data_IF_837474485787
#
_entry.id   IF_837474485787
#
_cell.length_a   1.000
_cell.length_b   1.000
_cell.length_c   1.000
_cell.angle_alpha   90.00
_cell.angle_beta   90.00
_cell.angle_gamma   90.00
#
_symmetry.space_group_name_H-M   'P 1'
#
loop_
_entity.id
_entity.type
_entity.pdbx_description
1 polymer ?
#
# COMPACT_ATOMS: atom_id res chain seq x y z
N UNK A 1 25.13 -47.37 34.92
CA UNK A 1 24.56 -46.50 34.33
C UNK A 1 25.73 -46.20 33.07
N UNK A 2 25.06 -46.68 31.88
CA UNK A 2 26.08 -46.36 30.52
C UNK A 2 25.48 -45.10 30.11
N UNK A 3 26.59 -44.03 29.80
CA UNK A 3 26.07 -42.61 29.75
C UNK A 3 26.00 -42.50 28.19
N UNK A 4 24.63 -42.83 27.68
CA UNK A 4 24.61 -42.59 26.47
C UNK A 4 24.77 -41.42 25.58
N UNK A 5 26.29 -41.65 24.74
CA UNK A 5 26.63 -40.24 24.16
C UNK A 5 26.15 -40.22 22.87
N UNK A 6 24.76 -39.01 23.53
CA UNK A 6 24.24 -38.64 21.89
C UNK A 6 25.12 -38.03 20.37
N UNK A 7 25.35 -39.17 20.11
CA UNK A 7 25.83 -39.03 18.49
C UNK A 7 25.88 -37.47 17.85
N UNK A 8 26.89 -37.10 17.64
CA UNK A 8 27.01 -35.32 16.90
C UNK A 8 26.31 -35.53 15.40
N UNK A 9 25.52 -35.14 15.27
CA UNK A 9 25.01 -34.96 13.79
C UNK A 9 25.69 -34.40 13.56
N UNK A 10 26.69 -35.10 12.26
CA UNK A 10 27.32 -34.84 11.29
C UNK A 10 27.14 -35.11 10.39
N UNK A 11 26.08 -34.40 9.82
CA UNK A 11 25.32 -34.66 8.57
C UNK A 11 25.39 -32.97 8.32
N UNK A 12 26.18 -33.04 6.84
CA UNK A 12 26.04 -31.51 6.26
C UNK A 12 24.81 -31.14 5.53
N UNK A 13 24.44 -30.18 6.07
CA UNK A 13 23.07 -29.86 5.18
C UNK A 13 22.79 -28.94 4.25
N UNK A 14 22.47 -29.23 3.25
CA UNK A 14 22.68 -28.26 1.71
C UNK A 14 21.74 -27.13 1.78
N UNK A 15 21.46 -26.55 2.72
CA UNK A 15 20.16 -25.63 2.77
C UNK A 15 20.18 -25.13 4.37
N UNK A 16 20.94 -23.21 4.17
CA UNK A 16 20.79 -22.38 5.00
C UNK A 16 19.04 -21.78 4.53
N UNK A 17 18.04 -21.82 6.05
CA UNK A 17 17.37 -20.97 6.18
C UNK A 17 17.51 -19.88 7.04
N UNK A 18 16.92 -18.57 6.78
CA UNK A 18 17.33 -17.03 7.26
C UNK A 18 16.09 -16.43 7.31
N UNK A 19 15.37 -15.81 8.25
CA UNK A 19 14.39 -15.24 8.36
C UNK A 19 15.57 -13.43 9.25
N UNK A 20 14.99 -12.64 8.42
CA UNK A 20 15.27 -11.59 9.31
C UNK A 20 13.94 -10.48 9.71
N UNK A 21 13.76 -10.49 11.37
CA UNK A 21 13.26 -9.20 11.87
C UNK A 21 13.70 -7.63 12.02
N UNK A 22 13.30 -6.60 11.47
CA UNK A 22 13.91 -5.37 10.96
C UNK A 22 12.79 -4.52 11.84
N UNK A 23 14.09 -4.09 12.20
CA UNK A 23 13.81 -2.74 12.54
C UNK A 23 14.94 -1.28 12.75
N UNK A 24 14.49 -0.16 13.55
CA UNK A 24 15.36 0.91 12.93
C UNK A 24 16.78 0.97 13.11
N UNK A 25 16.69 0.37 14.81
CA UNK A 25 18.69 0.37 15.13
C UNK A 25 18.90 -1.25 15.41
N UNK A 26 18.10 -2.26 15.33
CA UNK A 26 18.80 -3.43 15.57
C UNK A 26 18.09 -4.29 14.15
N UNK A 27 18.52 -5.52 13.67
CA UNK A 27 18.06 -6.57 12.97
C UNK A 27 18.29 -7.28 14.09
N UNK A 28 17.05 -8.81 13.84
CA UNK A 28 17.22 -9.84 14.55
C UNK A 28 17.12 -11.05 13.40
N UNK A 29 18.37 -11.96 13.33
CA UNK A 29 18.34 -12.54 12.10
C UNK A 29 18.24 -13.76 12.90
N UNK A 30 17.12 -14.69 12.33
CA UNK A 30 17.32 -16.16 12.54
C UNK A 30 17.86 -17.38 11.66
N UNK A 31 18.56 -18.21 11.61
CA UNK A 31 19.20 -19.32 11.09
C UNK A 31 18.26 -20.62 11.52
N UNK A 32 18.57 -21.36 10.55
CA UNK A 32 18.11 -22.69 10.29
C UNK A 32 18.83 -23.72 9.48
N UNK A 33 19.44 -24.59 9.67
CA UNK A 33 19.32 -25.80 8.73
C UNK A 33 18.50 -26.88 8.74
N UNK A 34 16.78 -26.95 9.03
CA UNK A 34 15.49 -27.29 9.10
C UNK A 34 15.53 -28.37 10.75
N UNK A 35 16.98 -28.71 11.51
CA UNK A 35 16.90 -29.13 12.68
C UNK A 35 16.92 -28.20 13.76
N UNK A 36 18.11 -27.48 13.35
CA UNK A 36 18.57 -26.61 14.85
C UNK A 36 18.61 -25.16 14.38
N UNK A 37 18.46 -24.51 15.48
CA UNK A 37 18.40 -22.93 14.90
C UNK A 37 19.42 -22.15 15.68
N UNK A 38 19.77 -20.77 15.29
CA UNK A 38 20.57 -19.90 15.70
C UNK A 38 19.66 -18.37 15.44
N UNK A 39 20.12 -17.57 16.63
CA UNK A 39 19.31 -16.17 16.28
C UNK A 39 21.14 -15.12 16.93
N UNK A 40 20.70 -14.35 16.14
CA UNK A 40 21.62 -12.88 16.29
C UNK A 40 21.10 -11.96 16.27
N UNK A 41 21.86 -11.11 16.95
CA UNK A 41 21.24 -9.30 16.28
C UNK A 41 22.55 -8.63 15.91
N UNK A 42 22.17 -7.67 15.16
CA UNK A 42 23.63 -7.34 14.87
C UNK A 42 23.00 -5.48 14.50
N UNK A 43 23.48 -4.30 14.15
CA UNK A 43 23.19 -3.62 13.73
C UNK A 43 22.53 -3.17 12.26
N UNK A 44 21.32 -2.47 12.37
CA UNK A 44 20.51 -2.50 11.40
C UNK A 44 21.39 -1.67 10.15
N UNK A 45 21.10 -2.03 9.05
CA UNK A 45 21.93 -1.84 7.78
C UNK A 45 23.36 -2.46 7.97
N UNK A 46 23.95 -2.61 8.78
CA UNK A 46 25.69 -3.28 8.92
C UNK A 46 25.51 -4.72 7.88
N UNK A 47 26.08 -4.28 6.43
CA UNK A 47 25.88 -5.39 5.76
C UNK A 47 27.22 -5.96 5.71
N UNK A 48 28.65 -5.90 6.21
CA UNK A 48 29.54 -6.75 6.86
C UNK A 48 29.15 -7.67 7.92
N UNK A 49 28.58 -7.05 8.84
CA UNK A 49 27.79 -7.82 9.82
C UNK A 49 27.24 -8.86 9.55
N UNK A 50 26.20 -9.06 8.67
CA UNK A 50 25.20 -9.09 8.19
C UNK A 50 26.34 -10.45 7.28
N UNK A 51 26.69 -10.76 6.72
CA UNK A 51 27.39 -11.67 5.56
C UNK A 51 28.38 -12.41 7.02
N UNK A 52 29.16 -11.93 7.76
CA UNK A 52 29.86 -12.75 8.73
C UNK A 52 28.90 -13.44 9.80
N UNK A 53 27.70 -13.25 10.08
CA UNK A 53 26.92 -13.96 10.48
C UNK A 53 26.58 -14.93 9.71
N UNK A 54 25.71 -14.57 8.57
CA UNK A 54 25.77 -16.02 7.82
C UNK A 54 26.63 -16.95 7.43
N UNK A 55 28.21 -16.95 7.39
CA UNK A 55 29.24 -17.74 7.57
C UNK A 55 29.36 -17.96 8.73
N UNK A 56 29.56 -17.59 9.80
CA UNK A 56 29.27 -18.23 11.26
C UNK A 56 28.19 -19.02 11.75
N UNK A 57 26.51 -19.10 11.09
CA UNK A 57 25.43 -19.42 11.09
C UNK A 57 26.16 -21.40 9.92
N UNK A 58 26.59 -21.37 8.52
CA UNK A 58 26.87 -22.37 8.11
C UNK A 58 27.19 -22.99 8.99
N UNK A 59 29.02 -22.50 9.63
CA UNK A 59 29.78 -23.19 10.40
C UNK A 59 29.33 -24.03 11.36
N UNK A 60 28.58 -23.08 12.06
CA UNK A 60 27.56 -23.39 13.60
C UNK A 60 26.47 -24.55 13.19
N UNK A 61 25.90 -24.57 12.23
CA UNK A 61 24.94 -25.50 11.78
C UNK A 61 24.90 -26.26 10.81
N UNK A 62 26.15 -26.63 10.32
CA UNK A 62 26.80 -27.79 9.60
C UNK A 62 26.23 -27.40 8.19
N UNK A 63 26.37 -26.87 7.85
CA UNK A 63 26.02 -26.18 6.49
C UNK A 63 27.10 -26.31 5.43
N UNK A 64 26.75 -26.84 4.10
CA UNK A 64 28.40 -26.91 3.29
C UNK A 64 28.10 -25.43 3.23
N UNK A 65 29.96 -24.63 2.79
CA UNK A 65 30.55 -23.51 2.69
C UNK A 65 29.42 -22.99 1.51
N UNK A 66 29.24 -23.63 0.12
CA UNK A 66 28.43 -23.65 -0.79
C UNK A 66 26.51 -23.76 -0.80
N UNK A 67 26.34 -24.07 0.43
CA UNK A 67 24.82 -24.65 0.70
C UNK A 67 23.95 -23.44 0.10
N UNK A 68 22.88 -23.82 -0.18
CA UNK A 68 21.37 -23.19 -0.94
C UNK A 68 21.49 -22.02 0.13
N UNK A 69 21.34 -20.98 -0.02
CA UNK A 69 20.93 -19.99 1.13
C UNK A 69 19.10 -19.64 0.56
N UNK A 70 18.52 -19.70 1.36
CA UNK A 70 16.98 -18.98 1.10
C UNK A 70 16.30 -18.35 2.30
N UNK A 71 16.17 -17.36 2.16
CA UNK A 71 16.00 -16.04 3.04
C UNK A 71 14.45 -15.59 3.14
N UNK A 72 14.12 -14.78 4.04
CA UNK A 72 12.54 -13.84 3.84
C UNK A 72 12.72 -12.99 4.75
N UNK A 73 11.85 -11.79 4.84
CA UNK A 73 11.62 -10.47 5.70
C UNK A 73 10.31 -10.45 5.56
N UNK A 74 9.27 -9.86 6.85
CA UNK A 74 8.07 -9.31 6.33
C UNK A 74 8.45 -7.64 5.68
N UNK A 75 7.39 -7.53 4.58
CA UNK A 75 6.98 -6.70 3.78
C UNK A 75 6.72 -4.99 4.83
N UNK A 76 7.62 -4.09 4.85
CA UNK A 76 7.61 -2.96 5.65
C UNK A 76 8.18 -1.72 5.33
N UNK A 77 8.31 -1.36 6.38
CA UNK A 77 9.41 -0.03 6.06
C UNK A 77 10.45 0.34 5.20
N UNK A 78 11.45 -0.45 5.16
CA UNK A 78 12.60 -0.70 4.60
C UNK A 78 12.41 -1.06 3.22
N UNK A 79 10.96 -1.42 2.67
CA UNK A 79 10.85 -1.38 1.18
C UNK A 79 11.91 -2.32 0.80
N UNK A 80 12.33 -2.77 -0.33
CA UNK A 80 13.12 -3.51 -0.99
C UNK A 80 14.36 -3.60 -1.26
N UNK A 81 14.67 -2.68 -1.28
CA UNK A 81 16.57 -2.86 -1.06
C UNK A 81 17.11 -4.03 -0.75
N UNK A 82 16.70 -4.03 0.96
CA UNK A 82 17.40 -5.63 1.39
C UNK A 82 17.42 -6.86 0.48
N UNK A 83 15.92 -7.37 -0.18
CA UNK A 83 15.79 -7.98 -0.73
C UNK A 83 16.91 -8.11 -2.65
N UNK A 84 16.91 -6.93 -2.55
CA UNK A 84 17.94 -6.79 -4.35
C UNK A 84 19.39 -7.06 -3.82
N UNK A 85 19.72 -6.51 -2.36
CA UNK A 85 20.66 -6.66 -2.33
C UNK A 85 21.39 -8.19 -1.71
N UNK A 86 20.33 -8.70 -0.88
CA UNK A 86 20.76 -10.78 -0.63
C UNK A 86 20.70 -11.50 -2.24
N UNK A 87 19.87 -10.96 -3.22
CA UNK A 87 19.89 -11.24 -4.41
C UNK A 87 21.00 -10.97 -5.23
N UNK A 88 21.72 -10.03 -5.10
CA UNK A 88 23.27 -9.84 -5.49
C UNK A 88 24.18 -10.77 -4.95
N UNK A 89 24.12 -11.36 -3.06
CA UNK A 89 24.87 -11.85 -2.67
C UNK A 89 24.47 -13.69 -2.98
N UNK A 90 23.50 -13.64 -4.30
CA UNK A 90 23.40 -15.06 -4.49
C UNK A 90 22.65 -15.60 -3.48
N UNK A 91 21.79 -14.71 -2.56
CA UNK A 91 20.79 -15.31 -1.64
C UNK A 91 19.20 -15.37 -2.25
N UNK A 92 18.59 -16.39 -2.48
CA UNK A 92 17.13 -16.28 -2.69
C UNK A 92 16.73 -16.08 -1.37
N UNK A 93 15.57 -14.77 -1.81
CA UNK A 93 15.11 -14.08 -1.01
C UNK A 93 13.62 -14.00 -1.35
N UNK A 94 12.50 -14.35 -0.30
CA UNK A 94 10.96 -14.39 -0.27
C UNK A 94 10.98 -12.61 0.74
N UNK A 95 10.10 -11.83 -0.15
CA UNK A 95 9.17 -10.90 0.83
C UNK A 95 8.09 -11.29 0.99
N UNK A 96 7.28 -11.34 2.44
CA UNK A 96 6.48 -11.48 3.11
C UNK A 96 5.63 -10.32 3.02
N UNK A 97 4.31 -10.99 2.88
CA UNK A 97 2.88 -10.10 2.91
C UNK A 97 2.50 -9.98 4.27
N UNK A 98 2.80 -8.99 5.36
CA UNK A 98 2.00 -9.09 6.56
C UNK A 98 0.71 -9.22 6.72
N UNK A 99 -0.12 -9.42 6.09
CA UNK A 99 -1.53 -9.68 6.40
C UNK A 99 -1.70 -11.28 5.85
N UNK A 100 -0.65 -11.87 5.42
CA UNK A 100 -0.81 -13.54 5.87
C UNK A 100 0.04 -13.82 7.07
N UNK A 101 0.91 -13.56 7.40
CA UNK A 101 2.07 -14.05 8.63
C UNK A 101 0.61 -14.43 10.08
N UNK A 102 0.24 -15.61 10.16
CA UNK A 102 -0.49 -16.17 11.00
C UNK A 102 -0.16 -15.82 12.95
N UNK A 103 -0.93 -14.80 13.20
CA UNK A 103 -0.96 -14.55 14.64
C UNK A 103 -1.42 -15.45 15.51
N UNK A 104 -0.86 -16.07 16.10
CA UNK A 104 -1.22 -17.28 17.47
C UNK A 104 -1.89 -16.24 18.28
N UNK A 105 -3.27 -16.56 18.03
CA UNK A 105 -4.47 -16.00 19.01
C UNK A 105 -4.41 -16.71 20.76
N UNK A 106 -4.28 -17.44 20.43
CA UNK A 106 -4.14 -18.54 21.63
C UNK A 106 -3.18 -18.07 22.93
N UNK A 107 -2.01 -17.14 22.43
CA UNK A 107 -0.93 -17.21 23.31
C UNK A 107 -1.02 -15.49 23.24
N UNK A 108 -1.81 -14.56 24.24
CA UNK A 108 -1.82 -13.56 24.88
C UNK A 108 -0.35 -13.54 25.63
N UNK A 109 1.01 -13.95 24.61
CA UNK A 109 2.43 -13.48 25.19
C UNK A 109 3.05 -12.21 24.44
N UNK A 110 3.91 -12.22 25.71
CA UNK A 110 4.94 -11.09 25.67
C UNK A 110 5.35 -11.19 24.47
N UNK A 111 4.83 -10.52 23.00
CA UNK A 111 5.77 -9.50 21.70
C UNK A 111 7.10 -9.60 21.94
N UNK A 112 7.94 -10.32 21.19
CA UNK A 112 9.54 -10.01 20.75
C UNK A 112 9.78 -10.36 19.43
N UNK A 113 10.59 -9.93 19.51
CA UNK A 113 11.32 -10.09 18.01
C UNK A 113 12.00 -11.33 17.75
N UNK A 114 12.37 -11.96 18.85
CA UNK A 114 12.53 -13.19 18.80
C UNK A 114 11.82 -14.26 18.11
N UNK A 115 10.27 -14.12 19.28
CA UNK A 115 9.52 -15.23 18.92
C UNK A 115 8.81 -14.54 17.27
N UNK A 116 8.98 -13.38 17.16
CA UNK A 116 8.62 -13.10 15.47
C UNK A 116 9.78 -13.68 14.40
N UNK A 117 11.07 -13.60 14.72
CA UNK A 117 12.06 -14.28 13.82
C UNK A 117 11.50 -15.83 13.73
N UNK A 118 11.96 -16.37 14.87
CA UNK A 118 11.47 -17.61 14.70
C UNK A 118 9.82 -18.07 13.98
N UNK A 119 8.64 -17.49 13.70
CA UNK A 119 7.85 -17.53 12.95
C UNK A 119 8.07 -17.41 12.20
N UNK A 120 8.34 -15.90 11.44
CA UNK A 120 9.05 -16.37 10.16
C UNK A 120 10.40 -17.18 9.39
N UNK A 121 10.91 -17.45 10.45
CA UNK A 121 11.84 -19.45 9.98
C UNK A 121 10.84 -20.28 9.99
N UNK A 122 10.03 -20.80 10.72
CA UNK A 122 9.44 -21.74 10.59
C UNK A 122 8.21 -21.74 9.24
N UNK A 123 7.33 -20.20 8.95
CA UNK A 123 7.13 -20.16 8.27
C UNK A 123 7.47 -20.40 6.71
N UNK A 124 8.72 -19.94 6.30
CA UNK A 124 9.61 -19.56 5.64
C UNK A 124 10.20 -21.31 5.00
N UNK A 125 10.54 -22.72 5.89
CA UNK A 125 10.66 -23.49 6.02
C UNK A 125 9.05 -24.60 5.66
N UNK A 126 8.34 -23.91 6.04
CA UNK A 126 6.78 -25.00 5.33
C UNK A 126 6.85 -24.47 4.22
N UNK A 127 6.87 -23.43 3.81
CA UNK A 127 6.38 -22.62 2.51
C UNK A 127 7.24 -23.38 1.31
N UNK A 128 8.73 -23.48 1.68
CA UNK A 128 10.09 -24.22 0.99
C UNK A 128 9.49 -25.61 0.73
N UNK A 129 9.27 -26.25 2.08
CA UNK A 129 8.98 -27.87 2.32
C UNK A 129 7.33 -28.00 1.29
N UNK A 130 6.67 -27.08 0.44
CA UNK A 130 5.50 -27.48 -0.20
C UNK A 130 4.10 -26.87 0.51
N UNK A 131 4.36 -26.26 0.98
CA UNK A 131 3.12 -25.66 1.74
C UNK A 131 2.93 -24.30 1.72
N UNK A 132 2.59 -24.17 0.15
CA UNK A 132 2.71 -23.07 -0.37
C UNK A 132 1.93 -22.15 0.07
N UNK A 133 0.77 -22.39 0.70
CA UNK A 133 -0.35 -21.47 1.65
C UNK A 133 -0.23 -21.19 2.86
N UNK A 134 1.14 -21.05 3.61
CA UNK A 134 1.91 -21.22 4.70
C UNK A 134 2.03 -19.38 4.77
N UNK A 135 2.74 -19.15 3.73
CA UNK A 135 2.24 -17.47 3.32
C UNK A 135 2.33 -16.93 2.21
N UNK A 136 1.87 -16.07 2.21
CA UNK A 136 2.23 -15.00 0.96
C UNK A 136 3.35 -14.63 0.39
N UNK A 137 4.05 -14.53 -0.48
CA UNK A 137 5.42 -14.11 -0.90
C UNK A 137 4.65 -12.98 -1.79
N UNK A 138 5.20 -11.45 -2.13
CA UNK A 138 5.11 -9.95 -2.27
C UNK A 138 5.75 -10.09 -3.87
N UNK A 139 5.74 -10.02 -4.85
CA UNK A 139 6.09 -9.76 -5.89
C UNK A 139 7.11 -8.58 -6.14
N UNK A 140 7.75 -8.94 -6.00
CA UNK A 140 9.12 -7.19 -6.26
C UNK A 140 8.53 -6.61 -6.92
N UNK A 141 8.15 -5.36 -7.02
CA UNK A 141 8.57 -3.88 -8.41
C UNK A 141 9.87 -4.14 -8.28
N UNK A 142 10.39 -3.37 -9.59
CA UNK A 142 11.43 -3.20 -10.44
C UNK A 142 11.45 -1.89 -9.42
N UNK A 143 13.06 -1.46 -9.84
CA UNK A 143 13.40 0.32 -9.27
C UNK A 143 12.59 1.52 -10.24
N UNK A 144 12.30 1.35 -11.28
CA UNK A 144 11.35 1.73 -12.18
C UNK A 144 9.75 1.61 -11.66
N UNK A 145 9.28 0.50 -11.57
CA UNK A 145 7.92 0.43 -11.19
C UNK A 145 7.67 1.36 -9.51
N UNK A 146 8.93 1.12 -8.96
CA UNK A 146 8.59 1.97 -7.66
C UNK A 146 8.82 3.02 -7.95
N UNK A 147 9.35 3.99 -8.95
CA UNK A 147 9.64 5.11 -9.14
C UNK A 147 8.69 5.79 -9.94
N UNK A 148 7.66 5.06 -10.38
CA UNK A 148 6.77 5.72 -11.23
C UNK A 148 5.44 6.10 -10.16
N UNK A 149 5.51 5.29 -9.20
CA UNK A 149 4.34 5.50 -8.11
C UNK A 149 4.70 6.86 -7.31
N UNK A 150 6.20 8.09 -7.40
CA UNK A 150 6.73 8.33 -6.86
C UNK A 150 5.79 9.84 -7.14
N UNK A 151 5.65 10.56 -8.62
CA UNK A 151 4.64 11.58 -8.90
C UNK A 151 3.35 11.55 -8.08
N UNK A 152 2.55 10.79 -8.05
CA UNK A 152 1.17 10.20 -7.21
C UNK A 152 1.35 10.68 -6.16
N UNK A 153 1.95 9.92 -5.13
CA UNK A 153 2.09 9.81 -4.07
C UNK A 153 2.86 11.16 -2.80
N UNK A 154 3.45 11.91 -4.14
CA UNK A 154 3.89 13.11 -3.63
C UNK A 154 2.94 14.27 -3.96
N UNK A 155 2.41 13.98 -5.04
CA UNK A 155 0.79 14.73 -4.73
C UNK A 155 -0.05 14.58 -3.91
N UNK A 156 -0.13 13.51 -3.44
CA UNK A 156 -1.23 12.77 -2.34
C UNK A 156 -0.88 14.03 -1.35
N UNK A 157 0.57 13.62 -0.64
CA UNK A 157 1.03 14.20 0.27
C UNK A 157 0.76 16.06 0.24
N UNK A 158 1.10 16.58 -1.20
CA UNK A 158 1.06 18.07 -1.42
C UNK A 158 -0.56 18.31 -1.29
N UNK A 159 -1.22 17.67 -1.74
CA UNK A 159 -2.67 18.05 -1.68
C UNK A 159 -3.06 18.52 -0.17
N UNK A 160 -2.97 17.48 0.45
CA UNK A 160 -3.25 17.38 1.97
C UNK A 160 -2.37 18.29 2.55
N UNK A 161 -1.55 18.76 2.24
CA UNK A 161 -0.71 20.06 3.02
C UNK A 161 -1.33 21.55 2.45
N UNK A 162 -0.79 21.11 1.17
CA UNK A 162 -2.23 22.69 0.35
C UNK A 162 -3.93 22.73 1.43
N UNK A 163 -4.01 21.95 1.77
CA UNK A 163 -5.40 21.71 2.48
C UNK A 163 -5.59 22.06 3.74
N UNK A 164 -4.35 21.63 4.84
CA UNK A 164 -3.95 22.06 5.74
C UNK A 164 -3.77 23.85 5.84
N UNK A 165 -3.24 24.65 4.95
CA UNK A 165 -2.83 25.42 4.58
C UNK A 165 -4.25 26.31 4.59
N UNK A 166 -4.91 26.16 3.67
CA UNK A 166 -6.31 27.02 3.25
C UNK A 166 -7.14 26.61 4.54
N UNK A 167 -7.13 25.79 5.05
CA UNK A 167 -7.91 25.21 6.50
C UNK A 167 -7.25 26.46 7.81
N UNK A 168 -6.39 26.35 7.86
CA UNK A 168 -5.44 27.68 8.76
C UNK A 168 -5.88 28.48 8.71
N UNK A 169 -5.32 29.27 7.12
CA UNK A 169 -5.84 30.74 6.98
C UNK A 169 -7.24 30.89 7.53
N UNK A 170 -8.50 29.99 6.73
CA UNK A 170 -10.06 30.25 7.13
C UNK A 170 -9.85 30.04 8.53
N UNK A 171 -9.27 29.52 8.98
CA UNK A 171 -9.57 28.99 11.25
C UNK A 171 -9.18 30.62 11.67
N UNK A 172 -8.01 31.35 10.95
CA UNK A 172 -7.64 32.27 11.64
C UNK A 172 -8.69 33.46 11.31
N UNK A 173 -8.23 33.53 10.30
CA UNK A 173 -9.45 34.99 10.07
C UNK A 173 -10.62 34.63 10.07
N UNK A 174 -11.50 33.82 10.45
CA UNK A 174 -13.01 33.87 11.09
C UNK A 174 -12.73 34.05 12.78
N UNK A 175 -11.93 34.34 13.05
CA UNK A 175 -11.92 34.29 14.58
C UNK A 175 -11.49 35.92 14.68
N UNK A 176 -11.62 36.79 13.77
CA UNK A 176 -12.08 38.58 13.31
C UNK A 176 -13.02 38.58 12.62
N UNK A 177 -13.86 37.27 12.24
CA UNK A 177 -15.36 37.78 12.09
C UNK A 177 -14.69 37.41 10.16
N UNK A 178 -14.00 37.51 9.62
CA UNK A 178 -13.62 37.45 8.19
C UNK A 178 -13.95 36.10 7.72
N UNK A 179 -14.72 35.90 6.71
CA UNK A 179 -15.03 34.79 6.02
C UNK A 179 -13.86 34.59 4.25
N UNK A 180 -13.20 33.48 4.63
CA UNK A 180 -12.15 33.29 3.45
C UNK A 180 -13.37 32.74 2.43
N UNK A 181 -13.91 32.80 1.77
CA UNK A 181 -14.55 31.99 0.49
C UNK A 181 -13.11 31.59 -0.87
N UNK A 182 -12.94 32.52 -0.94
CA UNK A 182 -11.41 32.09 -2.52
C UNK A 182 -10.25 32.76 -1.48
N UNK A 183 -9.47 31.63 -2.01
CA UNK A 183 -7.81 32.00 -1.34
C UNK A 183 -7.02 33.08 -2.40
N UNK A 184 -7.70 33.41 -3.28
CA UNK A 184 -6.73 34.75 -4.25
C UNK A 184 -7.55 35.50 -3.58
N UNK A 185 -8.50 35.92 -2.55
CA UNK A 185 -8.51 36.89 -2.04
C UNK A 185 -8.11 37.23 -0.44
N UNK A 186 -6.80 36.62 -0.34
CA UNK A 186 -5.58 36.28 1.08
C UNK A 186 -5.01 38.25 0.96
N UNK A 187 -4.20 37.95 -0.59
CA UNK A 187 -3.70 39.21 -0.39
C UNK A 187 -4.49 41.08 -0.58
N UNK A 188 -5.14 40.90 -0.83
CA UNK A 188 -6.26 41.86 -0.53
C UNK A 188 -7.10 41.94 0.95
N UNK A 189 -7.16 40.79 1.03
CA UNK A 189 -7.27 40.54 2.75
C UNK A 189 -6.05 41.72 3.74
N UNK A 190 -5.06 41.16 3.26
CA UNK A 190 -4.01 41.11 3.97
C UNK A 190 -3.30 42.55 4.08
N UNK A 191 -4.17 43.23 3.01
CA UNK A 191 -3.82 44.73 2.40
C UNK A 191 -4.41 45.65 3.42
N UNK A 192 -5.73 45.41 3.18
CA UNK A 192 -7.27 46.09 3.41
C UNK A 192 -8.04 45.71 4.86
N UNK A 193 -7.71 44.36 5.48
CA UNK A 193 -8.86 43.84 5.80
C UNK A 193 -8.69 44.36 7.36
N UNK A 194 -9.98 45.11 7.75
CA UNK A 194 -10.18 45.51 9.17
C UNK A 194 -11.40 44.06 9.93
N UNK A 195 -11.29 43.56 11.01
CA UNK A 195 -12.17 43.11 11.58
C UNK A 195 -13.64 43.66 11.38
N UNK A 196 -14.45 42.70 11.49
CA UNK A 196 -15.83 42.82 10.40
C UNK A 196 -16.74 43.55 11.30
N UNK A 197 -16.93 43.36 12.71
CA UNK A 197 -17.94 44.28 13.20
C UNK A 197 -17.25 45.34 13.58
N UNK A 198 -15.95 45.17 14.50
CA UNK A 198 -15.42 46.83 15.30
C UNK A 198 -14.37 47.42 14.65
N UNK A 199 -14.48 47.16 13.50
CA UNK A 199 -13.46 47.72 12.06
C UNK A 199 -11.78 48.12 12.41
N UNK A 200 -11.46 47.36 13.82
CA UNK A 200 -9.82 47.55 14.29
C UNK A 200 -9.12 46.52 12.92
N UNK A 201 -8.14 47.29 12.93
CA UNK A 201 -6.91 46.79 11.67
C UNK A 201 -6.47 45.25 11.91
N UNK A 202 -6.45 44.33 11.55
CA UNK A 202 -5.92 42.92 11.96
C UNK A 202 -4.09 42.73 12.21
N UNK A 203 -3.75 42.19 13.63
CA UNK A 203 -2.88 42.57 14.49
C UNK A 203 -1.69 42.46 13.37
N UNK A 204 -0.54 42.80 13.70
CA UNK A 204 0.82 42.63 12.95
C UNK A 204 1.12 41.10 12.79
N UNK A 205 0.99 40.20 14.13
CA UNK A 205 1.66 39.52 14.08
C UNK A 205 0.72 38.44 13.38
N UNK A 206 -0.61 38.48 13.40
CA UNK A 206 -2.03 37.92 12.41
C UNK A 206 -1.40 38.31 10.72
N UNK A 207 -1.33 39.29 10.58
CA UNK A 207 -0.93 39.86 9.41
C UNK A 207 0.13 38.83 8.92
N UNK A 208 1.16 38.49 9.58
CA UNK A 208 2.59 38.04 9.10
C UNK A 208 2.63 36.08 9.05
N UNK A 209 1.84 35.93 9.97
CA UNK A 209 1.46 34.68 9.91
C UNK A 209 0.57 34.26 8.69
N UNK A 210 -0.64 35.09 8.29
CA UNK A 210 -1.07 34.86 7.14
C UNK A 210 -0.26 34.69 5.77
N UNK A 211 0.10 35.70 5.87
CA UNK A 211 1.21 35.62 4.94
C UNK A 211 2.16 34.71 4.29
N UNK A 212 2.79 34.50 5.84
CA UNK A 212 3.82 33.13 5.62
C UNK A 212 2.82 31.92 5.66
N UNK A 213 1.51 31.21 5.84
CA UNK A 213 0.41 30.76 5.31
C UNK A 213 0.00 30.55 3.63
N UNK A 214 -0.08 31.91 3.24
CA UNK A 214 -0.37 32.41 1.59
C UNK A 214 1.07 31.83 1.00
N UNK A 215 1.86 32.12 1.45
CA UNK A 215 3.43 32.18 0.53
C UNK A 215 3.47 30.53 0.80
N UNK A 216 3.59 29.68 1.88
CA UNK A 216 3.06 28.59 1.56
C UNK A 216 2.29 27.58 0.97
N UNK A 217 1.31 27.84 0.73
CA UNK A 217 0.32 27.55 -0.05
C UNK A 217 0.45 27.89 -1.76
N UNK A 218 0.90 28.75 -1.26
CA UNK A 218 0.98 28.88 -3.33
C UNK A 218 2.71 28.59 -3.57
N UNK A 219 3.59 27.92 -2.76
CA UNK A 219 4.44 27.44 -3.50
C UNK A 219 4.12 25.79 -3.41
N UNK A 220 3.02 25.01 -2.65
CA UNK A 220 2.46 23.69 -2.29
C UNK A 220 1.56 23.68 -3.51
N UNK A 221 1.09 24.94 -4.07
CA UNK A 221 -0.16 24.73 -4.80
C UNK A 221 0.68 24.65 -6.74
N UNK A 222 1.66 24.82 -6.47
CA UNK A 222 2.88 25.53 -7.71
C UNK A 222 3.35 23.87 -7.86
N UNK A 223 3.54 23.21 -6.88
CA UNK A 223 4.54 22.10 -7.25
C UNK A 223 3.12 20.94 -7.32
N UNK A 224 2.46 21.35 -7.14
CA UNK A 224 0.82 20.01 -7.64
C UNK A 224 0.70 20.29 -9.13
N UNK A 225 0.87 21.33 -9.28
CA UNK A 225 0.66 21.70 -11.06
C UNK A 225 1.63 20.99 -11.48
N UNK A 226 2.93 21.38 -11.16
CA UNK A 226 4.17 21.05 -11.62
C UNK A 226 4.28 19.46 -11.64
N UNK A 227 3.76 18.79 -11.13
CA UNK A 227 3.65 17.17 -11.01
C UNK A 227 2.36 16.74 -11.58
N UNK A 228 1.51 17.47 -11.71
CA UNK A 228 0.18 17.12 -12.55
C UNK A 228 0.63 17.60 -14.36
N UNK A 229 1.79 17.94 -14.55
CA UNK A 229 2.40 18.68 -16.13
C UNK A 229 3.08 17.25 -16.23
N UNK A 230 3.94 16.71 -15.42
CA UNK A 230 4.91 15.70 -15.82
C UNK A 230 3.96 14.52 -15.31
N UNK A 231 2.83 14.73 -15.25
CA UNK A 231 1.98 13.48 -15.09
C UNK A 231 1.65 13.42 -16.81
N UNK A 232 1.18 14.07 -17.42
CA UNK A 232 0.96 14.29 -18.51
C UNK A 232 1.96 14.57 -19.82
N UNK A 233 3.14 15.17 -19.62
CA UNK A 233 4.19 14.79 -20.32
C UNK A 233 4.74 13.41 -20.94
N UNK A 234 4.71 12.78 -19.32
CA UNK A 234 5.39 11.47 -19.61
C UNK A 234 4.27 10.36 -19.99
N UNK A 235 2.73 10.70 -19.87
CA UNK A 235 1.95 9.57 -20.66
C UNK A 235 2.19 10.24 -22.09
N UNK A 236 2.28 11.44 -22.78
CA UNK A 236 2.43 11.50 -24.07
C UNK A 236 3.67 11.27 -24.68
N UNK A 237 4.86 11.08 -23.85
CA UNK A 237 6.09 10.92 -24.64
C UNK A 237 6.55 9.56 -24.30
N UNK A 238 5.72 8.83 -23.86
CA UNK A 238 6.18 7.39 -23.38
C UNK A 238 5.24 6.22 -23.86
N UNK A 239 5.99 5.55 -25.00
CA UNK A 239 4.60 4.51 -25.40
C UNK A 239 4.86 2.69 -24.64
N UNK A 240 4.67 2.82 -23.40
CA UNK A 240 5.01 2.12 -22.24
C UNK A 240 3.44 1.32 -22.23
N UNK A 241 3.75 0.38 -21.74
CA UNK A 241 2.35 -0.98 -21.38
C UNK A 241 1.24 0.70 -20.46
N UNK A 242 2.15 0.58 -19.08
CA UNK A 242 1.43 1.39 -18.34
C UNK A 242 0.80 2.58 -18.77
N UNK A 243 1.01 3.48 -19.51
CA UNK A 243 0.54 4.66 -20.54
C UNK A 243 -0.50 4.09 -21.23
N UNK A 244 -0.41 3.24 -22.14
CA UNK A 244 -1.77 2.38 -22.76
C UNK A 244 -2.90 2.29 -21.72
N UNK A 245 -2.40 1.50 -20.55
CA UNK A 245 -3.49 1.12 -19.56
C UNK A 245 -4.11 2.14 -19.09
N UNK A 246 -3.38 3.43 -18.70
CA UNK A 246 -3.78 4.94 -18.48
C UNK A 246 -5.08 5.56 -19.76
N UNK A 247 -4.65 5.24 -20.69
CA UNK A 247 -5.58 5.48 -21.92
C UNK A 247 -6.77 4.87 -21.71
N UNK A 248 -7.06 3.90 -21.66
CA UNK A 248 -7.56 2.47 -21.88
C UNK A 248 -8.71 2.69 -20.72
N UNK A 249 -8.40 3.25 -19.81
CA UNK A 249 -9.19 3.86 -18.40
C UNK A 249 -9.90 4.61 -18.82
N UNK A 250 -8.69 5.41 -18.61
CA UNK A 250 -9.29 6.95 -19.52
C UNK A 250 -10.76 7.20 -20.42
N UNK A 251 -10.46 5.90 -21.20
CA UNK A 251 -11.80 6.18 -22.30
C UNK A 251 -13.25 5.97 -21.73
N UNK A 252 -12.85 5.10 -20.59
CA UNK A 252 -13.92 4.82 -19.66
C UNK A 252 -14.99 6.20 -19.42
N UNK A 253 -15.99 6.74 -19.61
CA UNK A 253 -17.03 7.47 -18.71
C UNK A 253 -16.88 7.52 -17.35
N UNK A 254 -16.90 8.49 -16.72
CA UNK A 254 -17.09 8.83 -15.13
C UNK A 254 -15.30 8.14 -14.61
N UNK A 255 -14.55 7.94 -15.03
CA UNK A 255 -12.85 7.53 -15.21
C UNK A 255 -12.03 8.86 -15.28
N UNK A 256 -11.93 9.58 -14.40
CA UNK A 256 -10.42 10.46 -15.19
C UNK A 256 -9.30 10.54 -14.73
N UNK A 257 -8.22 11.11 -15.32
CA UNK A 257 -6.89 11.14 -15.94
C UNK A 257 -6.08 10.60 -14.11
N UNK A 258 -6.41 11.14 -13.68
CA UNK A 258 -5.54 10.99 -12.23
C UNK A 258 -6.56 9.32 -11.44
N UNK A 259 -7.80 9.18 -11.29
CA UNK A 259 -8.01 7.61 -11.49
C UNK A 259 -7.15 6.68 -12.16
N UNK A 260 -7.10 7.00 -13.52
CA UNK A 260 -6.98 5.98 -14.63
C UNK A 260 -4.96 5.99 -13.33
N UNK A 261 -4.35 7.05 -13.72
CA UNK A 261 -2.86 6.73 -13.60
C UNK A 261 -2.49 6.48 -12.04
N UNK A 262 -3.46 6.63 -10.92
CA UNK A 262 -3.29 5.90 -9.47
C UNK A 262 -3.58 4.60 -9.77
N UNK A 263 -4.89 3.98 -10.67
CA UNK A 263 -4.97 2.49 -10.50
C UNK A 263 -3.95 1.85 -11.41
N UNK A 264 -3.28 2.28 -12.42
CA UNK A 264 -2.44 1.79 -13.26
C UNK A 264 -0.99 1.88 -12.19
N UNK A 265 -0.66 3.03 -11.86
CA UNK A 265 0.73 3.25 -11.11
C UNK A 265 0.97 2.65 -9.90
N UNK A 266 -0.29 2.28 -9.20
CA UNK A 266 -0.21 1.96 -7.52
C UNK A 266 -1.10 0.18 -7.84
N UNK A 267 -1.53 -0.51 -9.12
CA UNK A 267 -1.71 -1.65 -9.04
C UNK A 267 -2.03 -2.48 -10.09
N UNK A 268 -2.45 -1.92 -11.10
CA UNK A 268 -2.28 -2.76 -12.29
C UNK A 268 -0.91 -2.58 -13.10
N UNK A 269 -0.32 -1.75 -13.18
CA UNK A 269 1.02 -2.00 -13.84
C UNK A 269 2.32 -3.03 -13.39
N UNK A 270 2.35 -3.03 -12.21
CA UNK A 270 3.40 -4.11 -11.53
C UNK A 270 2.87 -5.33 -11.10
N UNK A 271 1.53 -5.31 -11.13
CA UNK A 271 1.29 -6.83 -10.60
C UNK A 271 0.62 -7.67 -11.54
N UNK A 272 1.17 -8.88 -11.07
CA UNK A 272 0.21 -9.73 -12.13
C UNK A 272 -0.95 -10.51 -10.82
N UNK A 273 -2.78 -10.75 -11.74
CA UNK A 273 -3.18 -11.06 -11.09
C UNK A 273 -4.25 -12.33 -11.62
N UNK A 274 -3.99 -13.38 -11.26
CA UNK A 274 -4.49 -15.22 -11.50
C UNK A 274 -5.98 -15.22 -11.79
N UNK A 275 -6.54 -14.38 -10.85
CA UNK A 275 -8.07 -14.26 -10.47
C UNK A 275 -8.73 -13.11 -9.81
N UNK A 276 -10.34 -12.92 -10.02
CA UNK A 276 -10.69 -12.32 -9.89
C UNK A 276 -10.72 -11.85 -8.11
N UNK A 277 -10.70 -12.91 -7.13
CA UNK A 277 -10.40 -12.79 -6.13
C UNK A 277 -8.95 -12.64 -5.47
N UNK A 278 -7.68 -12.39 -6.30
CA UNK A 278 -6.86 -11.88 -5.70
C UNK A 278 -6.81 -10.25 -6.08
N UNK A 279 -7.77 -10.00 -6.91
CA UNK A 279 -7.55 -8.55 -7.27
C UNK A 279 -8.96 -7.89 -6.16
N UNK A 280 -9.73 -8.39 -5.51
CA UNK A 280 -10.13 -8.11 -4.43
C UNK A 280 -9.67 -7.99 -3.25
N UNK A 281 -8.86 -9.24 -3.27
CA UNK A 281 -7.66 -9.38 -1.90
C UNK A 281 -6.57 -8.16 -2.02
N UNK A 282 -6.35 -8.17 -2.67
CA UNK A 282 -5.38 -7.03 -2.99
C UNK A 282 -5.23 -5.51 -2.82
N UNK A 283 -6.46 -5.26 -3.04
CA UNK A 283 -7.13 -4.22 -2.54
C UNK A 283 -7.89 -3.97 -0.90
N UNK A 284 -7.77 -4.95 -0.28
CA UNK A 284 -8.40 -4.94 0.98
C UNK A 284 -10.43 -4.64 0.88
N UNK A 285 -10.90 -5.11 -0.12
CA UNK A 285 -12.48 -5.02 -0.98
C UNK A 285 -13.02 -6.66 -0.38
N UNK A 286 -12.56 -7.56 -0.37
CA UNK A 286 -12.80 -9.18 0.08
C UNK A 286 -13.70 -8.85 1.93
N UNK A 287 -15.00 -9.31 0.91
CA UNK A 287 -16.01 -9.37 2.73
C UNK A 287 -14.90 -10.47 3.48
N UNK A 288 -15.56 -10.46 4.91
CA UNK A 288 -15.16 -11.45 6.08
C UNK A 288 -16.18 -11.86 6.75
N UNK A 289 -16.85 -12.62 6.10
CA UNK A 289 -17.74 -13.30 7.22
C UNK A 289 -17.27 -14.47 7.95
N UNK A 290 -18.22 -14.19 9.26
CA UNK A 290 -18.22 -14.76 10.53
C UNK A 290 -19.21 -16.05 10.53
N UNK A 291 -19.09 -16.69 10.43
CA UNK A 291 -20.10 -18.17 10.39
C UNK A 291 -19.40 -19.06 11.69
N UNK A 292 -20.27 -19.14 12.65
CA UNK A 292 -20.28 -20.10 13.57
C UNK A 292 -21.30 -20.58 14.11
N UNK A 293 -22.06 -22.04 13.51
CA UNK A 293 -22.81 -22.80 14.03
C UNK A 293 -24.01 -21.98 13.23
N UNK A 294 -25.13 -21.91 13.67
CA UNK A 294 -26.06 -21.26 13.33
C UNK A 294 -26.21 -19.82 13.01
N UNK A 295 -24.88 -19.43 13.38
CA UNK A 295 -25.00 -17.55 13.27
C UNK A 295 -23.80 -17.17 12.00
N UNK A 296 -24.74 -16.79 11.58
CA UNK A 296 -23.49 -15.89 10.17
C UNK A 296 -23.92 -14.39 10.30
N UNK A 297 -22.59 -14.10 10.55
CA UNK A 297 -22.56 -12.25 10.51
C UNK A 297 -21.52 -11.83 10.04
N UNK A 298 -21.97 -10.82 8.88
CA UNK A 298 -20.91 -10.01 8.46
C UNK A 298 -20.20 -9.22 8.73
N UNK A 299 -18.90 -9.09 8.69
CA UNK A 299 -17.75 -8.56 9.40
C UNK A 299 -16.98 -7.27 8.81
N UNK A 300 -17.64 -7.15 7.34
CA UNK A 300 -17.36 -5.84 6.50
C UNK A 300 -16.67 -6.61 5.84
N UNK A 301 -15.56 -5.51 5.34
CA UNK A 301 -14.56 -5.94 4.41
C UNK A 301 -13.08 -5.97 5.10
N UNK A 302 -12.24 -7.09 4.76
CA UNK A 302 -10.96 -7.26 5.20
C UNK A 302 -10.04 -6.34 5.80
N UNK A 303 -10.01 -5.10 5.09
CA UNK A 303 -8.99 -4.03 4.47
C UNK A 303 -7.52 -4.27 4.45
N UNK A 304 -7.28 -5.11 4.54
CA UNK A 304 -5.62 -6.09 4.58
C UNK A 304 -5.51 -5.43 2.92
N UNK A 305 -4.83 -4.52 2.56
CA UNK A 305 -4.64 -4.48 1.26
C UNK A 305 -4.04 -3.11 1.10
N UNK A 306 -4.38 -2.79 -0.62
CA UNK A 306 -3.89 -1.33 -1.15
C UNK A 306 -4.67 0.19 -0.03
N UNK A 307 -4.28 0.58 0.73
CA UNK A 307 -5.85 0.88 1.08
C UNK A 307 -5.84 2.76 -0.01
N UNK A 308 -4.65 3.27 -0.49
CA UNK A 308 -4.79 3.81 -1.55
C UNK A 308 -6.10 4.00 -3.03
N UNK A 309 -6.16 1.98 -3.32
CA UNK A 309 -7.12 1.79 -4.65
C UNK A 309 -8.63 1.57 -3.76
N UNK A 310 -8.29 0.84 -2.41
CA UNK A 310 -9.58 0.96 -1.35
C UNK A 310 -10.18 2.06 -1.58
N UNK A 311 -9.81 3.14 -1.46
CA UNK A 311 -10.38 4.74 -1.01
C UNK A 311 -11.16 5.28 -2.08
N UNK A 312 -10.02 4.99 -3.73
CA UNK A 312 -10.42 5.32 -4.95
C UNK A 312 -11.02 5.05 -5.50
N UNK A 313 -11.35 3.34 -5.05
CA UNK A 313 -12.41 3.02 -5.66
C UNK A 313 -14.00 2.77 -5.28
N UNK A 314 -13.97 3.36 -3.90
CA UNK A 314 -15.25 3.67 -3.30
C UNK A 314 -15.18 5.37 -3.94
N UNK A 315 -14.79 5.61 -4.38
CA UNK A 315 -14.98 7.26 -4.76
C UNK A 315 -15.16 6.53 -6.35
N UNK A 316 -14.56 6.11 -7.18
CA UNK A 316 -15.13 5.44 -8.40
C UNK A 316 -16.30 5.14 -8.59
N UNK A 317 -16.95 4.29 -7.37
CA UNK A 317 -18.43 3.50 -7.56
C UNK A 317 -19.50 4.60 -7.55
N UNK A 318 -19.16 5.92 -6.84
CA UNK A 318 -19.68 6.97 -6.94
C UNK A 318 -19.97 7.40 -8.08
N UNK A 319 -19.09 7.95 -8.69
CA UNK A 319 -19.07 8.54 -10.08
C UNK A 319 -19.08 7.28 -10.99
N UNK A 320 -18.90 6.13 -10.93
CA UNK A 320 -19.62 5.28 -11.29
C UNK A 320 -20.89 5.46 -11.93
N UNK A 321 -21.97 5.19 -10.36
CA UNK A 321 -23.21 5.21 -11.00
C UNK A 321 -23.90 6.68 -11.31
N UNK A 322 -23.09 7.55 -11.43
CA UNK A 322 -23.10 9.23 -11.77
C UNK A 322 -23.25 9.01 -13.14
N UNK A 323 -22.40 8.21 -13.55
CA UNK A 323 -21.75 8.89 -15.21
C UNK A 323 -21.62 7.36 -15.81
N UNK A 324 -22.17 6.47 -15.20
CA UNK A 324 -22.62 4.91 -15.88
C UNK A 324 -23.83 5.01 -15.49
N UNK A 325 -25.44 5.13 -15.52
CA UNK A 325 -26.36 4.99 -15.14
C UNK A 325 -27.08 3.74 -15.44
N UNK A 326 -26.91 3.48 -16.56
CA UNK A 326 -27.30 2.92 -17.16
C UNK A 326 -26.91 1.15 -17.90
N UNK A 327 -24.97 1.16 -16.87
CA UNK A 327 -24.42 -0.27 -16.80
C UNK A 327 -24.91 -0.99 -16.10
N UNK A 328 -24.49 -2.34 -16.11
CA UNK A 328 -25.14 -3.63 -15.63
C UNK A 328 -24.44 -3.26 -13.83
N UNK A 329 -23.26 -2.95 -13.43
CA UNK A 329 -23.26 -2.49 -12.48
C UNK A 329 -23.66 -1.40 -11.59
N UNK A 330 -24.71 -0.58 -12.37
CA UNK A 330 -25.35 0.69 -11.87
C UNK A 330 -26.70 0.08 -11.45
N UNK A 331 -27.39 -0.85 -12.79
CA UNK A 331 -28.51 -1.48 -12.45
C UNK A 331 -28.76 -2.49 -11.14
N UNK A 332 -27.29 -3.49 -11.15
CA UNK A 332 -27.41 -4.17 -9.84
C UNK A 332 -27.05 -3.64 -8.85
N UNK A 333 -26.45 -2.17 -8.90
CA UNK A 333 -26.36 -1.54 -7.40
C UNK A 333 -27.93 -1.47 -6.76
N UNK A 334 -29.01 -0.53 -7.95
CA UNK A 334 -29.74 0.36 -7.88
C UNK A 334 -30.89 -1.32 -7.54
N UNK A 335 -30.92 -2.16 -8.16
CA UNK A 335 -31.92 -3.15 -7.49
C UNK A 335 -31.80 -3.94 -6.59
N UNK A 336 -30.62 -3.61 -6.25
CA UNK A 336 -30.33 -4.35 -4.80
C UNK A 336 -29.87 -3.35 -3.70
N UNK A 337 -29.83 -2.60 -3.63
CA UNK A 337 -29.48 -1.13 -2.53
C UNK A 337 -30.06 -0.10 -2.80
N UNK A 338 -30.76 0.48 -3.99
CA UNK A 338 -31.76 1.47 -4.65
C UNK A 338 -32.88 1.99 -3.26
N UNK A 339 -33.48 1.14 -2.95
CA UNK A 339 -34.46 1.50 -1.86
C UNK A 339 -33.92 1.17 -0.27
N UNK A 340 -32.80 1.01 -0.01
CA UNK A 340 -32.40 0.83 0.82
C UNK A 340 -31.69 2.21 1.52
N UNK A 341 -32.18 2.10 3.15
CA UNK A 341 -31.55 3.30 3.93
C UNK A 341 -30.09 3.71 3.37
N UNK A 342 -29.51 4.82 4.00
CA UNK A 342 -28.54 5.18 3.89
C UNK A 342 -27.00 4.38 4.38
N UNK A 343 -27.22 3.51 5.15
CA UNK A 343 -26.49 2.49 5.81
C UNK A 343 -25.98 1.53 4.71
N UNK A 344 -27.33 0.67 3.91
CA UNK A 344 -27.53 -0.19 3.23
C UNK A 344 -26.80 0.28 1.83
N UNK A 345 -27.04 1.38 1.27
CA UNK A 345 -26.55 2.18 -0.08
C UNK A 345 -24.28 2.27 0.32
N UNK A 346 -24.66 2.52 1.86
CA UNK A 346 -23.00 2.53 2.28
C UNK A 346 -22.33 0.91 2.20
N UNK A 347 -22.84 0.24 2.94
CA UNK A 347 -22.71 -1.30 2.19
C UNK A 347 -22.51 -1.32 0.32
N UNK A 348 -23.26 -1.34 -0.06
CA UNK A 348 -23.91 -1.26 -1.57
C UNK A 348 -22.19 -1.09 -2.41
N UNK A 349 -22.40 0.24 -1.73
CA UNK A 349 -21.07 1.32 -2.23
C UNK A 349 -20.00 0.47 -2.90
N UNK A 350 -19.38 -0.16 -1.47
CA UNK A 350 -18.05 -0.76 -0.77
C UNK A 350 -18.18 -2.29 -1.98
N UNK A 351 -19.28 -2.95 -2.28
CA UNK A 351 -19.46 -3.95 -3.01
C UNK A 351 -19.59 -3.39 -4.67
N UNK A 352 -19.79 -2.74 -4.57
CA UNK A 352 -19.89 -2.27 -5.90
C UNK A 352 -18.53 -1.61 -6.51
N UNK A 353 -17.84 -1.08 -5.25
CA UNK A 353 -16.12 -0.72 -5.84
C UNK A 353 -15.31 -2.08 -5.83
N UNK A 354 -15.69 -3.08 -5.31
CA UNK A 354 -15.16 -4.16 -5.79
C UNK A 354 -15.04 -5.08 -6.86
N UNK A 355 -16.91 -5.19 -7.33
CA UNK A 355 -17.22 -5.41 -8.60
C UNK A 355 -16.30 -4.09 -9.88
N UNK A 356 -16.58 -3.09 -9.28
CA UNK A 356 -16.11 -2.27 -10.95
C UNK A 356 -14.71 -2.21 -10.65
N UNK A 357 -13.92 -2.45 -9.76
CA UNK A 357 -11.96 -3.11 -9.51
C UNK A 357 -12.15 -4.39 -10.19
N UNK A 358 -13.08 -5.23 -10.34
CA UNK A 358 -12.45 -6.37 -11.17
C UNK A 358 -13.09 -6.08 -12.60
N UNK A 359 -14.22 -5.70 -12.70
CA UNK A 359 -14.11 -5.57 -13.55
C UNK A 359 -13.18 -4.55 -14.74
N UNK A 360 -12.59 -3.36 -14.01
CA UNK A 360 -11.60 -2.96 -14.83
C UNK A 360 -10.39 -3.54 -14.92
N UNK A 361 -10.07 -4.32 -14.47
CA UNK A 361 -9.35 -5.48 -14.62
C UNK A 361 -9.09 -6.53 -15.60
N UNK A 362 -10.38 -7.02 -15.98
CA UNK A 362 -10.64 -7.39 -16.87
C UNK A 362 -10.86 -6.65 -18.34
N UNK A 363 -11.09 -5.42 -18.23
CA UNK A 363 -11.00 -4.42 -19.21
C UNK A 363 -10.00 -4.19 -19.76
N UNK A 364 -8.59 -4.36 -18.96
CA UNK A 364 -7.16 -4.16 -19.30
C UNK A 364 -6.46 -5.67 -19.46
N UNK A 365 -7.14 -6.41 -19.14
CA UNK A 365 -6.14 -7.61 -19.50
C UNK A 365 -6.90 -8.37 -20.69
N UNK A 366 -8.11 -8.50 -20.80
CA UNK A 366 -8.64 -8.84 -21.71
C UNK A 366 -9.32 -8.13 -22.73
N UNK A 367 -9.53 -7.03 -22.77
CA UNK A 367 -10.47 -5.79 -23.46
C UNK A 367 -11.64 -5.82 -23.24
N UNK A 368 -12.14 -6.56 -22.20
CA UNK A 368 -13.71 -6.61 -21.54
C UNK A 368 -14.40 -5.37 -21.34
N UNK A 369 -15.03 -4.85 -22.38
CA UNK A 369 -15.77 -3.38 -21.95
C UNK A 369 -16.77 -3.89 -20.42
N UNK A 370 -16.73 -3.26 -19.43
CA UNK A 370 -17.92 -3.39 -18.59
C UNK A 370 -19.44 -3.22 -18.85
N UNK A 371 -20.48 -4.34 -18.86
CA UNK A 371 -21.58 -4.53 -19.99
C UNK A 371 -22.64 -3.54 -19.57
N UNK A 372 -22.90 -2.52 -20.76
CA UNK A 372 -23.56 -1.42 -20.75
C UNK A 372 -22.70 -0.04 -20.64
N UNK A 373 -21.22 0.01 -19.92
CA UNK A 373 -20.65 1.03 -20.13
C UNK A 373 -20.35 1.63 -21.31
N UNK A 374 -20.43 3.42 -21.07
CA UNK A 374 -20.38 4.07 -22.05
C UNK A 374 -18.78 4.84 -21.88
N UNK A 375 -18.22 4.43 -23.45
CA UNK A 375 -16.99 5.15 -23.59
C UNK A 375 -17.24 6.44 -23.91
N UNK A 376 -16.36 7.55 -23.80
CA UNK A 376 -15.83 8.89 -24.01
C UNK A 376 -15.67 8.61 -25.48
N UNK A 377 -16.68 9.68 -26.41
CA UNK A 377 -16.53 9.42 -27.90
C UNK A 377 -14.85 10.56 -27.81
N UNK A 378 -14.36 9.87 -29.33
CA UNK A 378 -12.99 10.84 -29.18
C UNK A 378 -13.04 11.65 -29.92
#
# INVERSE_FOLDING_TARGET
>A
MKTVLQSKDTAIHPVLYMAMELSHKKWKLGFSNGKKNRIRTIDARDWPALLAEIELAKSKLSCAIDCKMLSCYEAGRDGFWIHRALIAEGIENQVLDSASIEVSRRKKQVKTDRVDVLALLRLLIRYIGGEKQALRVIRIPTVAEEDDRRLNRERERLLKERGAHRARMKSLLVTHGIVLEKLAEVPRILAKAKAAVIGYELPPDLKSELEREYQRYELVNSQVRELERLQIERAESQDIPAMQKIQHLRGLKGVGWQSSWILTMEFFNWREFKNSKQVGACAGLTPTPYDSGDKTREQGISKAGNKRIRQLMVELAWLWLRYQPDSDLSLWFERRFGSGGKRMRRIGIVALARKLLVALWRYLEHGVIPQGAVLKGV
#
